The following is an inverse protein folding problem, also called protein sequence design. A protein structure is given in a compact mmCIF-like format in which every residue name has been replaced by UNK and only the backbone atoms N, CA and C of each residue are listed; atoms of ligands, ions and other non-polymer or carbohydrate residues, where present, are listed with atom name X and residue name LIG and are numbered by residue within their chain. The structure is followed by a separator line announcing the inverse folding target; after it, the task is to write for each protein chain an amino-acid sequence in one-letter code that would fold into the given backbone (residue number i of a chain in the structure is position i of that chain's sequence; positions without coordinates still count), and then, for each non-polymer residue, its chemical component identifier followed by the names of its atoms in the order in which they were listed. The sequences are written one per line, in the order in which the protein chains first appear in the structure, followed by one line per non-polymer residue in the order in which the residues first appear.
data_IF_166579166662
#
_entry.id   IF_166579166662
#
_cell.length_a   1.000
_cell.length_b   1.000
_cell.length_c   1.000
_cell.angle_alpha   90.00
_cell.angle_beta   90.00
_cell.angle_gamma   90.00
#
_symmetry.space_group_name_H-M   'P 1'
#
loop_
_entity.id
_entity.type
_entity.pdbx_description
1 polymer ?
#
# COMPACT_ATOMS: atom_id res chain seq x y z
N UNK A 1 7.49 -9.23 13.95
CA UNK A 1 8.14 -8.53 15.36
C UNK A 1 9.16 -7.66 14.97
N UNK A 2 10.10 -8.85 14.32
CA UNK A 2 11.67 -8.47 13.91
C UNK A 2 11.88 -7.75 13.36
N UNK A 3 11.01 -7.28 12.24
CA UNK A 3 10.58 -6.14 10.94
C UNK A 3 10.13 -4.97 11.31
N UNK A 4 9.64 -4.94 13.08
CA UNK A 4 9.58 -3.61 13.76
C UNK A 4 10.95 -2.93 14.77
N UNK A 5 11.98 -4.08 14.61
CA UNK A 5 12.92 -3.77 15.37
C UNK A 5 14.27 -3.17 14.24
N UNK A 6 14.36 -4.18 13.16
CA UNK A 6 15.52 -4.35 11.93
C UNK A 6 14.68 -4.30 10.55
N UNK A 7 15.25 -3.83 9.47
CA UNK A 7 15.16 -3.98 8.23
C UNK A 7 15.01 -5.65 8.01
N UNK A 8 14.07 -5.79 6.82
CA UNK A 8 14.08 -7.61 6.71
C UNK A 8 15.27 -7.93 5.92
N UNK A 9 16.30 -7.06 5.24
CA UNK A 9 17.28 -7.01 4.41
C UNK A 9 18.57 -7.18 5.66
N UNK A 10 18.20 -7.42 7.22
CA UNK A 10 19.75 -6.99 8.40
C UNK A 10 18.80 -7.98 9.06
N UNK A 11 17.99 -8.84 8.67
CA UNK A 11 17.72 -10.34 9.68
C UNK A 11 18.00 -11.49 8.64
N UNK A 12 18.82 -11.96 9.73
CA UNK A 12 19.53 -13.54 9.78
C UNK A 12 19.02 -14.78 9.63
N UNK A 13 19.05 -15.92 9.18
CA UNK A 13 17.95 -16.83 8.94
C UNK A 13 17.80 -17.43 10.87
N UNK A 14 18.69 -17.18 11.27
CA UNK A 14 18.73 -17.75 13.22
C UNK A 14 17.67 -16.82 13.62
N UNK A 15 17.68 -15.43 13.12
CA UNK A 15 17.01 -14.54 14.29
C UNK A 15 15.48 -14.85 13.65
N UNK A 16 15.26 -15.13 12.39
CA UNK A 16 14.27 -15.34 11.87
C UNK A 16 13.64 -16.53 12.19
N UNK A 17 14.57 -18.30 12.35
CA UNK A 17 13.95 -19.56 12.69
C UNK A 17 14.19 -19.16 14.43
N UNK A 18 14.76 -18.16 15.63
CA UNK A 18 14.20 -18.07 16.70
C UNK A 18 12.94 -17.16 16.90
N UNK A 19 12.55 -16.50 16.10
CA UNK A 19 11.68 -15.74 16.71
C UNK A 19 10.44 -16.22 16.42
N UNK A 20 10.33 -16.88 15.15
CA UNK A 20 9.48 -18.15 14.92
C UNK A 20 9.14 -19.18 15.59
N UNK A 21 10.14 -19.75 16.59
CA UNK A 21 10.19 -20.58 17.78
C UNK A 21 10.69 -21.90 16.93
N UNK A 22 10.87 -22.13 15.58
CA UNK A 22 11.37 -22.92 14.93
C UNK A 22 13.21 -23.15 14.46
N UNK A 23 12.87 -24.68 14.09
CA UNK A 23 14.79 -24.74 14.22
C UNK A 23 14.94 -24.41 12.88
N UNK A 24 16.21 -23.99 12.44
CA UNK A 24 16.97 -23.54 11.78
C UNK A 24 16.51 -24.81 10.05
N UNK A 25 16.65 -25.63 10.69
CA UNK A 25 16.29 -27.07 9.83
C UNK A 25 15.11 -27.30 9.42
N UNK A 26 13.95 -27.06 10.28
CA UNK A 26 12.51 -27.02 9.26
C UNK A 26 12.51 -25.33 9.07
N UNK A 27 13.03 -24.53 8.92
CA UNK A 27 12.86 -23.62 8.20
C UNK A 27 13.37 -23.52 6.89
N UNK A 28 14.85 -24.30 6.24
CA UNK A 28 15.06 -24.63 5.08
C UNK A 28 14.00 -25.92 4.16
N UNK A 29 13.16 -26.46 4.94
CA UNK A 29 12.13 -27.30 4.26
C UNK A 29 10.86 -27.02 3.52
N UNK A 30 10.77 -25.45 4.06
CA UNK A 30 9.75 -24.48 3.45
C UNK A 30 10.43 -23.42 2.85
N UNK A 31 11.32 -22.82 2.65
CA UNK A 31 12.16 -21.61 2.04
C UNK A 31 13.68 -21.79 2.07
N UNK A 32 13.87 -21.69 0.79
CA UNK A 32 15.43 -21.86 0.51
C UNK A 32 16.48 -20.85 1.19
N UNK A 33 15.94 -19.61 1.35
CA UNK A 33 16.92 -18.41 1.95
C UNK A 33 15.84 -17.13 2.44
N UNK A 34 16.18 -16.27 2.90
CA UNK A 34 15.27 -15.08 3.52
C UNK A 34 14.89 -14.61 2.09
N UNK A 35 15.25 -14.58 0.89
CA UNK A 35 14.91 -13.78 -0.23
C UNK A 35 13.31 -14.83 -0.34
N UNK A 36 13.35 -16.41 -0.77
CA UNK A 36 12.45 -16.56 -1.00
C UNK A 36 11.32 -16.40 0.22
N UNK A 37 11.54 -16.12 1.11
CA UNK A 37 10.69 -15.99 2.53
C UNK A 37 10.26 -14.23 2.26
N UNK A 38 10.87 -13.54 1.81
CA UNK A 38 10.28 -12.16 1.36
C UNK A 38 9.51 -12.05 0.27
N UNK A 39 10.09 -13.15 -0.98
CA UNK A 39 8.69 -13.05 -1.87
C UNK A 39 7.30 -13.62 -1.26
N UNK A 40 7.32 -14.51 -0.85
CA UNK A 40 6.16 -15.41 -0.32
C UNK A 40 5.24 -14.49 0.75
N UNK A 41 5.99 -13.15 1.58
CA UNK A 41 5.44 -12.01 2.55
C UNK A 41 4.96 -11.12 1.16
N UNK A 42 5.92 -10.56 0.12
CA UNK A 42 5.00 -9.68 -0.81
C UNK A 42 3.97 -9.81 -1.10
N UNK A 43 3.87 -11.39 -1.45
CA UNK A 43 2.39 -12.07 -2.20
C UNK A 43 1.16 -12.17 -1.25
N UNK A 44 1.61 -12.48 0.24
CA UNK A 44 0.99 -12.11 0.92
C UNK A 44 0.03 -10.66 0.96
N UNK A 45 1.51 -9.66 1.17
CA UNK A 45 1.00 -8.42 1.16
C UNK A 45 0.16 -7.97 -0.09
N UNK A 46 0.48 -8.35 -1.15
CA UNK A 46 -0.42 -8.35 -2.23
C UNK A 46 -1.87 -8.61 -2.23
N UNK A 47 -2.13 -9.79 -1.92
CA UNK A 47 -3.45 -10.71 -1.05
C UNK A 47 -4.67 -9.22 -0.28
N UNK A 48 -3.36 -8.78 1.18
CA UNK A 48 -4.03 -7.96 1.67
C UNK A 48 -4.55 -6.63 0.92
N UNK A 49 -3.53 -6.31 0.45
CA UNK A 49 -4.16 -5.12 -0.78
C UNK A 49 -5.06 -5.30 -1.41
N UNK A 50 -5.48 -6.16 -2.20
CA UNK A 50 -6.51 -6.66 -2.89
C UNK A 50 -7.92 -6.82 -1.89
N UNK A 51 -8.03 -7.57 -0.56
CA UNK A 51 -8.95 -7.34 0.09
C UNK A 51 -9.19 -5.76 0.41
N UNK A 52 -8.23 -5.49 0.95
CA UNK A 52 -8.11 -3.80 1.35
C UNK A 52 -9.60 -2.95 0.20
N UNK A 53 -9.01 -3.17 -0.75
CA UNK A 53 -9.44 -2.51 -2.02
C UNK A 53 -10.95 -3.05 -2.24
N UNK A 54 -11.13 -4.62 -2.27
CA UNK A 54 -12.61 -4.98 -2.18
C UNK A 54 -13.48 -4.07 -0.97
N UNK A 55 -12.95 -3.77 0.10
CA UNK A 55 -13.70 -3.76 1.07
C UNK A 55 -13.96 -2.51 1.41
N UNK A 56 -13.16 -1.98 0.55
CA UNK A 56 -12.99 0.12 0.52
C UNK A 56 -14.26 0.35 -0.59
N UNK A 57 -14.20 -0.87 -1.83
CA UNK A 57 -15.61 -0.47 -3.07
C UNK A 57 -16.94 -1.38 -2.30
N UNK A 58 -16.71 -1.89 -1.20
CA UNK A 58 -17.84 -2.70 -0.90
C UNK A 58 -18.65 -1.07 0.14
N UNK A 59 -17.73 -0.82 0.83
CA UNK A 59 -17.97 0.59 1.86
C UNK A 59 -18.67 1.72 1.10
N UNK A 60 -17.85 1.81 0.13
CA UNK A 60 -18.33 2.99 -0.87
C UNK A 60 -19.48 2.95 -1.48
N UNK A 61 -20.05 1.86 -2.13
CA UNK A 61 -21.06 1.10 -2.30
C UNK A 61 -22.51 1.74 -1.52
N UNK A 62 -22.12 1.71 -0.21
CA UNK A 62 -23.06 1.76 0.60
C UNK A 62 -23.34 3.57 0.77
N UNK A 63 -22.68 4.51 0.35
CA UNK A 63 -22.98 5.92 0.53
C UNK A 63 -21.44 6.30 1.16
N UNK A 64 -21.65 7.47 1.07
CA UNK A 64 -20.50 8.16 1.65
C UNK A 64 -19.21 8.66 1.12
N UNK A 65 -18.45 9.49 1.30
CA UNK A 65 -17.25 9.80 0.75
C UNK A 65 -16.10 8.82 0.45
N UNK A 66 -15.84 8.45 -1.05
CA UNK A 66 -14.88 7.91 -1.73
C UNK A 66 -13.53 7.85 -0.72
N UNK A 67 -13.35 9.27 -0.87
CA UNK A 67 -11.67 9.19 0.02
C UNK A 67 -11.67 9.26 0.93
N UNK A 68 -12.66 9.81 2.09
CA UNK A 68 -12.55 9.41 3.68
C UNK A 68 -12.68 8.07 3.51
N UNK A 69 -13.65 6.92 2.95
CA UNK A 69 -14.03 5.40 3.16
C UNK A 69 -12.66 5.11 2.91
N UNK A 70 -11.83 5.18 1.61
CA UNK A 70 -10.48 4.99 1.06
C UNK A 70 -9.30 4.70 2.53
N UNK A 71 -9.46 6.12 3.05
CA UNK A 71 -8.49 6.64 4.12
C UNK A 71 -8.66 5.69 5.49
N UNK A 72 -9.70 5.96 5.79
CA UNK A 72 -10.35 4.99 6.88
C UNK A 72 -10.10 3.59 6.70
N UNK A 73 -10.46 3.03 5.48
CA UNK A 73 -10.29 1.45 5.62
C UNK A 73 -8.31 1.37 5.36
N UNK A 74 -7.91 1.83 4.75
CA UNK A 74 -6.30 1.82 4.57
C UNK A 74 -5.93 1.95 5.86
N UNK A 75 -6.17 2.83 6.56
CA UNK A 75 -5.55 2.39 8.03
C UNK A 75 -5.94 1.92 9.23
N UNK A 76 -7.38 1.31 8.75
CA UNK A 76 -7.50 0.19 9.69
C UNK A 76 -6.95 -1.26 9.16
N UNK A 77 -6.55 -1.61 7.87
CA UNK A 77 -5.89 -2.34 7.54
C UNK A 77 -4.35 -2.31 8.14
N UNK A 78 -3.79 -0.83 8.16
CA UNK A 78 -2.05 -0.79 8.68
C UNK A 78 -2.56 -1.17 9.82
N UNK A 79 -3.34 -0.72 10.70
CA UNK A 79 -3.46 -1.19 12.48
C UNK A 79 -4.00 -2.92 12.38
N UNK A 80 -4.41 -3.65 12.11
CA UNK A 80 -4.75 -4.62 11.74
C UNK A 80 -3.60 -5.92 10.96
N UNK A 81 -2.61 -5.24 10.28
CA UNK A 81 -1.53 -6.15 9.63
C UNK A 81 -0.08 -5.06 9.36
N UNK A 82 0.60 -4.52 10.81
CA UNK A 82 1.31 -3.50 10.58
C UNK A 82 2.70 -3.92 9.80
N UNK A 83 2.84 -5.45 10.05
CA UNK A 83 3.98 -6.19 9.95
C UNK A 83 3.71 -5.76 8.20
N UNK A 84 3.03 -6.58 7.67
CA UNK A 84 2.66 -6.72 6.15
C UNK A 84 2.71 -5.20 5.51
N UNK A 85 1.91 -4.11 5.92
CA UNK A 85 2.45 -2.52 5.40
C UNK A 85 3.91 -2.27 5.86
N UNK A 86 4.28 -2.78 6.83
CA UNK A 86 5.99 -2.47 7.19
C UNK A 86 7.11 -3.03 6.23
N UNK A 87 6.61 -4.19 5.63
CA UNK A 87 7.58 -5.06 4.86
C UNK A 87 6.87 -4.46 3.87
N UNK A 88 5.66 -4.16 3.12
CA UNK A 88 5.31 -3.41 1.72
C UNK A 88 5.82 -2.13 1.47
N UNK A 89 5.95 -0.96 2.10
CA UNK A 89 5.88 0.46 2.28
C UNK A 89 7.60 0.83 2.66
N UNK A 90 8.33 -0.21 3.83
CA UNK A 90 9.41 0.64 4.07
C UNK A 90 10.61 -0.23 3.30
N UNK A 91 10.46 -1.74 3.44
CA UNK A 91 11.01 -2.60 2.85
C UNK A 91 11.24 -2.88 1.29
N UNK A 92 10.35 -2.12 0.58
CA UNK A 92 10.15 -1.68 -0.52
C UNK A 92 11.84 -1.17 -1.25
N UNK A 93 12.41 -0.52 -0.71
CA UNK A 93 13.70 -0.20 -0.70
C UNK A 93 15.38 -0.97 -0.54
N UNK A 94 14.31 -2.21 0.07
CA UNK A 94 15.43 -3.02 0.38
C UNK A 94 16.27 -3.48 -0.30
N UNK A 95 17.45 -4.58 -0.09
CA UNK A 95 18.89 -4.62 -1.15
C UNK A 95 18.51 -5.91 -1.77
N UNK A 96 17.55 -6.92 -1.78
CA UNK A 96 17.22 -7.54 -2.64
C UNK A 96 16.67 -7.22 -3.98
N UNK A 97 16.91 -7.36 -5.44
CA UNK A 97 16.59 -6.66 -6.53
C UNK A 97 15.07 -7.54 -6.56
N UNK A 98 15.16 -8.72 -6.67
CA UNK A 98 13.93 -9.88 -7.14
C UNK A 98 12.78 -9.22 -5.72
N UNK A 99 13.22 -8.64 -4.81
CA UNK A 99 12.25 -8.51 -3.37
C UNK A 99 11.47 -6.48 -4.20
N UNK A 100 12.29 -5.71 -4.41
CA UNK A 100 12.09 -4.52 -4.69
C UNK A 100 11.08 -4.59 -5.99
N UNK A 101 11.25 -5.46 -7.31
CA UNK A 101 10.58 -5.96 -8.32
C UNK A 101 9.30 -6.62 -8.14
N UNK A 102 8.98 -7.13 -6.84
CA UNK A 102 8.14 -7.64 -6.47
C UNK A 102 7.22 -6.73 -5.90
N UNK A 103 7.57 -6.06 -4.50
CA UNK A 103 6.84 -5.08 -4.27
C UNK A 103 6.32 -3.79 -5.16
N UNK A 104 7.27 -3.55 -6.07
CA UNK A 104 6.76 -2.71 -7.62
C UNK A 104 5.55 -3.36 -8.05
N UNK A 105 6.12 -4.48 -8.62
CA UNK A 105 4.35 -5.16 -9.09
C UNK A 105 3.11 -5.21 -8.75
N UNK A 106 3.17 -5.44 -6.83
CA UNK A 106 2.06 -5.40 -5.96
C UNK A 106 1.29 -4.08 -6.34
N UNK A 107 2.32 -2.74 -6.45
CA UNK A 107 1.98 -1.68 -5.45
C UNK A 107 1.56 -0.80 -7.30
N UNK A 108 1.84 -1.69 -8.32
CA UNK A 108 1.13 -1.02 -9.58
C UNK A 108 0.07 -1.70 -9.86
N UNK A 109 -0.17 -2.96 -9.84
CA UNK A 109 -1.47 -3.54 -9.33
C UNK A 109 -2.60 -2.84 -8.97
N UNK A 110 -1.95 -2.13 -7.25
CA UNK A 110 -2.91 -1.53 -6.66
C UNK A 110 -3.07 -0.19 -7.54
N UNK A 111 -2.49 0.49 -8.12
CA UNK A 111 -2.62 1.73 -9.03
C UNK A 111 -3.12 1.41 -10.33
N UNK A 112 -3.07 0.20 -11.14
CA UNK A 112 -4.33 0.22 -12.26
C UNK A 112 -5.51 -0.31 -11.83
N UNK A 113 -5.83 -0.92 -10.85
CA UNK A 113 -6.99 -1.19 -10.35
C UNK A 113 -7.94 0.00 -9.82
N UNK A 114 -7.03 1.23 -8.96
CA UNK A 114 -7.58 2.19 -8.97
C UNK A 114 -8.09 3.38 -10.18
N UNK A 115 -7.04 3.62 -10.87
CA UNK A 115 -6.74 4.28 -12.42
C UNK A 115 -7.99 3.90 -12.80
N UNK A 116 -8.46 2.70 -13.39
CA UNK A 116 -9.79 1.92 -13.95
C UNK A 116 -11.02 2.31 -13.10
N UNK A 117 -11.33 2.15 -11.56
CA UNK A 117 -12.02 2.84 -10.83
C UNK A 117 -12.11 4.60 -11.12
N UNK A 118 -11.45 5.32 -11.45
CA UNK A 118 -11.24 6.39 -11.52
C UNK A 118 -11.26 7.03 -12.82
N UNK A 119 -11.09 6.39 -13.89
CA UNK A 119 -11.75 6.21 -15.51
C UNK A 119 -12.99 6.21 -15.37
N UNK A 120 -13.39 4.78 -14.65
CA UNK A 120 -15.18 4.79 -15.12
C UNK A 120 -15.87 5.42 -14.30
N UNK A 121 -15.34 6.37 -13.02
CA UNK A 121 -16.24 6.70 -12.78
C UNK A 121 -16.50 8.64 -12.29
N UNK A 122 -15.26 8.81 -13.62
CA UNK A 122 -15.21 10.29 -13.79
C UNK A 122 -15.23 10.42 -15.16
N UNK A 123 -15.38 9.31 -16.23
CA UNK A 123 -15.16 9.51 -17.49
C UNK A 123 -14.31 10.25 -17.59
N UNK A 124 -12.73 9.80 -16.80
CA UNK A 124 -11.42 10.69 -17.79
C UNK A 124 -10.48 9.57 -18.56
N UNK A 125 -10.00 10.22 -19.53
CA UNK A 125 -8.75 8.79 -20.24
C UNK A 125 -7.86 8.44 -19.30
N UNK A 126 -7.94 7.60 -19.77
CA UNK A 126 -7.21 6.36 -19.16
C UNK A 126 -5.33 6.98 -18.84
N UNK A 127 -5.10 7.52 -19.53
CA UNK A 127 -3.47 8.30 -18.94
C UNK A 127 -4.47 9.54 -17.30
N UNK A 128 -5.27 10.29 -17.65
CA UNK A 128 -5.63 11.25 -16.40
C UNK A 128 -5.86 10.28 -15.23
N UNK A 129 -6.74 9.33 -15.49
CA UNK A 129 -6.72 8.54 -14.60
C UNK A 129 -5.66 7.88 -13.45
N UNK A 130 -4.94 7.22 -14.50
CA UNK A 130 -3.90 6.46 -13.92
C UNK A 130 -2.49 7.50 -13.21
N UNK A 131 -2.38 8.51 -14.25
CA UNK A 131 -1.92 10.00 -12.94
C UNK A 131 -2.12 10.46 -11.62
N UNK A 132 -3.67 10.85 -11.69
CA UNK A 132 -4.21 10.68 -10.79
C UNK A 132 -4.16 9.63 -9.19
N UNK A 133 -4.37 8.45 -9.80
CA UNK A 133 -3.91 7.12 -9.22
C UNK A 133 -2.47 6.91 -8.72
N UNK A 134 -1.75 7.09 -9.64
CA UNK A 134 -0.48 6.97 -9.04
C UNK A 134 -0.10 8.05 -7.82
N UNK A 135 -0.24 9.50 -8.35
CA UNK A 135 -0.54 10.30 -7.02
C UNK A 135 -1.17 10.25 -6.04
N UNK A 136 -2.16 9.83 -5.77
CA UNK A 136 -3.12 9.48 -4.57
C UNK A 136 -2.25 7.94 -3.80
N UNK A 137 -2.08 6.83 -4.76
CA UNK A 137 -1.29 5.73 -4.18
C UNK A 137 0.12 6.60 -3.50
N UNK A 138 1.22 7.08 -4.16
CA UNK A 138 2.18 7.80 -3.27
C UNK A 138 1.75 8.54 -2.02
N UNK A 139 1.05 9.17 -2.15
CA UNK A 139 0.63 10.07 -0.97
C UNK A 139 0.82 8.92 -0.01
N UNK A 140 -0.27 8.05 0.13
CA UNK A 140 -1.63 7.53 0.75
C UNK A 140 -0.24 6.20 1.17
N UNK A 141 0.28 5.87 0.69
CA UNK A 141 1.67 4.64 1.00
C UNK A 141 3.10 5.36 1.81
N UNK A 142 3.08 6.96 1.57
CA UNK A 142 3.96 7.43 2.17
C UNK A 142 3.34 7.77 3.68
N UNK A 143 2.06 8.27 3.57
CA UNK A 143 1.51 8.59 4.76
C UNK A 143 1.25 6.92 5.98
N UNK A 144 1.14 6.60 5.30
CA UNK A 144 1.54 5.05 6.07
C UNK A 144 2.40 4.61 6.69
N UNK A 145 3.24 4.59 5.80
CA UNK A 145 4.94 4.04 6.13
C UNK A 145 5.45 4.90 7.22
N UNK A 146 4.65 6.16 7.38
CA UNK A 146 4.90 7.25 8.60
C UNK A 146 3.92 6.70 9.91
N UNK A 147 3.02 6.14 9.44
CA UNK A 147 1.74 6.24 10.39
C UNK A 147 2.48 4.72 11.65
N UNK A 148 2.84 3.89 11.04
CA UNK A 148 3.03 2.32 11.81
C UNK A 148 4.13 2.45 13.27
N UNK A 149 4.20 4.01 13.13
CA UNK A 149 5.08 4.29 14.66
C UNK A 149 4.33 5.72 15.24
N UNK A 150 3.70 6.25 14.59
CA UNK A 150 2.99 7.09 15.44
C UNK A 150 1.72 6.82 16.49
N UNK A 151 1.37 7.50 17.56
CA UNK A 151 0.32 7.39 18.63
C UNK A 151 -0.93 7.48 17.38
N UNK A 152 -1.86 7.41 17.99
CA UNK A 152 -3.30 7.37 18.08
C UNK A 152 -3.47 8.66 17.39
N UNK A 153 -3.64 9.38 18.39
CA UNK A 153 -3.61 11.00 18.47
C UNK A 153 -2.92 11.93 16.89
N UNK A 154 -1.85 11.33 17.00
CA UNK A 154 -0.91 11.92 15.63
C UNK A 154 -1.67 11.25 14.37
N UNK A 155 -1.67 10.15 14.31
CA UNK A 155 -2.11 9.19 13.12
C UNK A 155 -3.68 10.08 12.59
N UNK A 156 -4.69 9.98 13.71
CA UNK A 156 -5.57 11.03 13.48
C UNK A 156 -5.39 12.71 12.77
N UNK A 157 -4.69 12.75 13.18
CA UNK A 157 -4.16 14.45 12.82
C UNK A 157 -3.62 13.95 10.77
N UNK A 158 -2.72 12.98 11.21
CA UNK A 158 -2.03 12.64 9.52
C UNK A 158 -3.32 11.99 8.96
N UNK A 159 -4.11 11.54 9.11
CA UNK A 159 -5.27 10.85 8.41
C UNK A 159 -6.50 12.46 7.69
N UNK A 160 -6.32 13.12 8.84
CA UNK A 160 -7.15 14.82 8.32
C UNK A 160 -6.56 15.40 6.99
N UNK A 161 -5.20 15.42 7.34
CA UNK A 161 -4.40 15.99 6.43
C UNK A 161 -4.02 15.21 4.98
N UNK A 162 -4.51 13.60 5.24
CA UNK A 162 -4.56 12.90 3.92
C UNK A 162 -5.41 13.10 2.97
N UNK A 163 -6.82 13.21 3.74
CA UNK A 163 -8.02 13.21 3.18
C UNK A 163 -8.12 15.24 2.28
N UNK A 164 -7.23 15.93 3.06
CA UNK A 164 -7.68 17.09 2.24
C UNK A 164 -6.06 17.37 1.00
N UNK A 165 -5.25 16.47 1.22
CA UNK A 165 -4.17 16.09 0.00
C UNK A 165 -4.99 15.70 -1.24
N UNK A 166 -5.34 14.61 -0.78
CA UNK A 166 -6.39 13.67 -1.87
C UNK A 166 -7.41 14.99 -2.49
N UNK A 167 -8.65 15.05 -1.56
CA UNK A 167 -8.88 16.31 -2.18
C UNK A 167 -8.71 17.00 -3.40
N UNK A 168 -7.56 17.99 -2.71
CA UNK A 168 -6.72 18.77 -3.45
C UNK A 168 -6.38 18.25 -4.80
N UNK A 169 -6.22 17.09 -5.12
CA UNK A 169 -5.30 16.53 -6.02
C UNK A 169 -6.93 15.86 -6.79
N UNK A 170 -7.87 15.66 -6.50
CA UNK A 170 -8.88 14.73 -7.08
C UNK A 170 -9.33 15.99 -7.93
N UNK A 171 -9.52 17.65 -7.41
CA UNK A 171 -9.91 18.25 -7.23
C UNK A 171 -9.48 19.41 -8.78
N UNK A 172 -7.42 18.93 -8.87
CA UNK A 172 -6.67 19.77 -9.43
C UNK A 172 -6.47 18.94 -10.81
N UNK A 173 -7.26 16.90 -10.51
CA UNK A 173 -7.35 16.51 -12.17
C UNK A 173 -8.49 16.97 -12.47
N UNK A 174 -9.42 17.18 -12.09
CA UNK A 174 -11.00 17.26 -12.07
C UNK A 174 -10.49 18.83 -13.59
N UNK A 175 -9.81 19.71 -13.20
CA UNK A 175 -9.67 20.66 -13.65
C UNK A 175 -8.94 20.43 -15.04
N UNK A 176 -7.71 19.73 -15.02
CA UNK A 176 -6.94 19.24 -16.35
C UNK A 176 -7.69 18.26 -17.15
N UNK A 177 -8.83 17.21 -16.61
CA UNK A 177 -9.32 17.08 -17.66
C UNK A 177 -10.38 17.87 -18.52
N UNK A 178 -10.69 18.65 -17.69
CA UNK A 178 -11.42 19.67 -18.72
C UNK A 178 -11.00 20.18 -19.70
N UNK A 179 -9.22 21.37 -19.30
CA UNK A 179 -9.20 21.73 -20.25
C UNK A 179 -8.34 21.18 -21.12
N UNK A 180 -7.91 20.16 -21.38
CA UNK A 180 -7.65 18.54 -22.09
C UNK A 180 -8.67 18.49 -22.92
N UNK A 181 -10.06 18.60 -23.11
CA UNK A 181 -11.32 18.26 -23.60
C UNK A 181 -11.30 19.25 -24.14
N UNK A 182 -11.24 20.72 -23.82
CA UNK A 182 -11.26 21.97 -24.68
C UNK A 182 -10.63 22.28 -25.45
N UNK A 183 -9.18 21.58 -25.50
CA UNK A 183 -8.23 21.72 -26.11
C UNK A 183 -7.92 20.97 -27.62
N UNK A 184 -9.34 20.27 -27.60
CA UNK A 184 -9.35 18.96 -28.80
C UNK A 184 -10.36 19.14 -29.32
#
# INVERSE_FOLDING_TARGET
QLTAEKSFSNLSLREGSREAGIAPTSFYRHFRDMDELGLTMVDEAGLTLRQLMRQARKRIASGGSVIVISVETFFEFIHNSPNVFRLLLRESSGTSQAFRTAAAREIKHFIDELSEYIARKNNYSQYIAYVQAEGMVTIVFTAGANALDMSKAEREQLKERLILQLRMLAKGTKHEARDRRESH
#
